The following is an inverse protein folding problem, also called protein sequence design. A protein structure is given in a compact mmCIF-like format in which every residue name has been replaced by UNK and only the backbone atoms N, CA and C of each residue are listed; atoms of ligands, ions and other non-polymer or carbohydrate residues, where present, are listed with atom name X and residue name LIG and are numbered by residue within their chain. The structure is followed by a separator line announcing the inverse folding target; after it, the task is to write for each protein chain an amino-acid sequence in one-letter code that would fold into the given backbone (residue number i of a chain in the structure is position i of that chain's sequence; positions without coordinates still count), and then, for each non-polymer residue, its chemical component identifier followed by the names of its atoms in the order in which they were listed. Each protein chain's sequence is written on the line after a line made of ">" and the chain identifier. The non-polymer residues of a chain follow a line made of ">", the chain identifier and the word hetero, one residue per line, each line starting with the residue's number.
data_IF_035007144437
#
_entry.id   IF_035007144437
#
_cell.length_a   1.000
_cell.length_b   1.000
_cell.length_c   1.000
_cell.angle_alpha   90.00
_cell.angle_beta   90.00
_cell.angle_gamma   90.00
#
_symmetry.space_group_name_H-M   'P 1'
#
loop_
_entity.id
_entity.type
_entity.pdbx_description
1 polymer ?
#
# COMPACT_ATOMS: atom_id res chain seq x y z
N UNK A 1 -42.04 29.49 13.55
CA UNK A 1 -41.31 30.73 12.87
C UNK A 1 -39.73 30.41 13.18
N UNK A 2 -39.49 30.31 14.63
CA UNK A 2 -37.82 30.53 14.62
C UNK A 2 -36.83 29.05 14.47
N UNK A 3 -37.77 27.84 14.99
CA UNK A 3 -37.22 26.71 14.81
C UNK A 3 -37.54 26.16 13.29
N UNK A 4 -38.37 26.51 12.67
CA UNK A 4 -38.51 26.27 11.22
C UNK A 4 -37.66 26.75 10.22
N UNK A 5 -37.08 28.24 10.39
CA UNK A 5 -36.33 28.97 9.32
C UNK A 5 -35.07 27.96 9.76
N UNK A 6 -34.18 27.86 11.13
CA UNK A 6 -33.22 26.97 11.70
C UNK A 6 -33.14 25.64 11.01
N UNK A 7 -34.37 25.03 11.24
CA UNK A 7 -34.54 23.80 9.99
C UNK A 7 -34.18 23.61 8.87
N UNK A 8 -34.72 24.67 8.25
CA UNK A 8 -34.71 25.33 6.76
C UNK A 8 -33.71 25.51 6.35
N UNK A 9 -32.28 26.10 7.33
CA UNK A 9 -31.02 27.21 6.62
C UNK A 9 -30.48 25.36 6.90
N UNK A 10 -30.26 24.99 8.05
CA UNK A 10 -29.29 23.41 8.49
C UNK A 10 -29.79 22.89 6.91
N UNK A 11 -30.92 22.40 6.52
CA UNK A 11 -31.63 21.51 5.50
C UNK A 11 -31.19 21.97 4.04
N UNK A 12 -30.91 23.29 3.92
CA UNK A 12 -29.99 24.33 2.92
C UNK A 12 -28.49 23.88 2.77
N UNK A 13 -28.00 24.17 4.11
CA UNK A 13 -26.91 23.77 4.00
C UNK A 13 -26.17 22.05 4.07
N UNK A 14 -26.82 21.49 4.25
CA UNK A 14 -26.50 20.20 4.25
C UNK A 14 -26.92 19.53 2.49
N UNK A 15 -27.45 20.44 1.91
CA UNK A 15 -27.72 20.02 0.14
C UNK A 15 -26.65 20.50 -0.32
N UNK A 16 -26.15 21.94 0.11
CA UNK A 16 -25.29 22.53 -0.45
C UNK A 16 -23.64 21.99 -0.43
N UNK A 17 -23.48 21.09 0.95
CA UNK A 17 -22.59 20.30 1.24
C UNK A 17 -22.12 19.22 0.23
N UNK A 18 -23.52 18.61 0.20
CA UNK A 18 -23.82 17.21 -0.62
C UNK A 18 -22.99 17.51 -1.88
N UNK A 19 -23.98 18.74 -2.23
CA UNK A 19 -23.74 18.80 -4.00
C UNK A 19 -21.80 19.20 -4.78
N UNK A 20 -21.32 19.83 -3.84
CA UNK A 20 -20.26 20.40 -3.63
C UNK A 20 -19.49 19.01 -3.69
N UNK A 21 -19.61 17.93 -2.58
CA UNK A 21 -18.70 16.50 -2.49
C UNK A 21 -19.44 15.62 -3.65
N UNK A 22 -20.59 15.76 -4.28
CA UNK A 22 -20.90 15.14 -5.81
C UNK A 22 -19.82 15.83 -7.02
N UNK A 23 -19.91 17.07 -6.86
CA UNK A 23 -19.06 17.46 -7.85
C UNK A 23 -17.54 16.99 -7.43
N UNK A 24 -17.32 17.19 -6.46
CA UNK A 24 -15.79 16.18 -5.98
C UNK A 24 -15.65 14.95 -6.45
N UNK A 25 -16.35 14.06 -6.38
CA UNK A 25 -16.77 13.19 -6.90
C UNK A 25 -16.68 12.27 -8.14
N UNK A 26 -16.98 13.41 -8.83
CA UNK A 26 -17.31 13.63 -10.33
C UNK A 26 -15.95 13.72 -11.29
N UNK A 27 -15.28 14.23 -10.03
CA UNK A 27 -13.22 15.10 -10.79
C UNK A 27 -12.52 14.09 -10.09
N UNK A 28 -13.02 13.19 -9.24
CA UNK A 28 -11.69 12.54 -8.28
C UNK A 28 -10.38 11.76 -8.66
N UNK A 29 -10.82 11.13 -9.86
CA UNK A 29 -9.88 11.19 -10.78
C UNK A 29 -8.75 12.53 -10.82
N UNK A 30 -8.78 13.18 -10.99
CA UNK A 30 -7.38 14.34 -10.98
C UNK A 30 -6.76 14.15 -10.37
N UNK A 31 -7.10 14.11 -8.34
CA UNK A 31 -6.03 14.81 -7.45
C UNK A 31 -4.95 13.92 -7.62
N UNK A 32 -4.73 11.95 -7.93
CA UNK A 32 -4.13 10.92 -7.75
C UNK A 32 -3.33 11.42 -9.03
N UNK A 33 -3.99 11.59 -10.55
CA UNK A 33 -3.17 11.75 -11.67
C UNK A 33 -2.35 13.39 -11.80
N UNK A 34 -2.48 14.05 -10.73
CA UNK A 34 -1.93 15.26 -10.43
C UNK A 34 -0.38 15.05 -9.73
N UNK A 35 -1.02 14.56 -8.71
CA UNK A 35 0.16 13.44 -7.72
C UNK A 35 1.15 13.14 -8.00
N UNK A 36 0.55 12.14 -9.21
CA UNK A 36 1.16 11.22 -9.75
C UNK A 36 2.46 11.97 -10.79
N UNK A 37 1.87 12.87 -11.50
CA UNK A 37 2.37 13.70 -12.41
C UNK A 37 3.82 14.66 -12.00
N UNK A 38 2.77 15.34 -10.58
CA UNK A 38 4.45 15.99 -9.46
C UNK A 38 5.43 15.54 -9.51
N UNK A 39 5.07 14.19 -8.75
CA UNK A 39 6.24 13.36 -8.45
C UNK A 39 7.03 13.13 -9.48
N UNK A 40 6.41 12.60 -10.54
CA UNK A 40 7.53 12.37 -11.93
C UNK A 40 8.16 13.04 -12.14
N UNK A 41 7.75 14.31 -11.68
CA UNK A 41 8.36 16.00 -12.72
C UNK A 41 9.62 16.29 -11.31
N UNK A 42 9.22 15.13 -10.05
CA UNK A 42 10.66 15.50 -8.87
C UNK A 42 10.47 16.99 -8.39
N UNK A 43 9.12 17.93 -8.23
CA UNK A 43 8.13 18.63 -7.43
C UNK A 43 9.02 18.69 -6.16
N UNK A 44 8.43 17.04 -5.38
CA UNK A 44 8.48 17.43 -3.60
C UNK A 44 10.35 17.02 -3.75
N UNK A 45 10.77 16.34 -4.21
CA UNK A 45 12.31 16.42 -4.34
C UNK A 45 13.15 17.46 -4.29
N UNK A 46 12.44 18.57 -5.27
CA UNK A 46 12.92 19.95 -5.54
C UNK A 46 12.57 20.80 -4.20
N UNK A 47 11.28 20.82 -3.60
CA UNK A 47 10.86 21.84 -2.35
C UNK A 47 11.76 20.99 -1.14
N UNK A 48 11.87 19.72 -1.09
CA UNK A 48 12.24 19.09 0.27
C UNK A 48 14.39 19.37 0.16
N UNK A 49 14.99 19.48 -1.40
CA UNK A 49 15.85 19.84 -1.46
C UNK A 49 16.41 21.63 -0.88
N UNK A 50 15.35 22.39 -0.76
CA UNK A 50 15.42 24.10 -0.71
C UNK A 50 15.56 23.80 0.81
N UNK A 51 14.86 22.85 1.65
CA UNK A 51 14.79 22.63 2.81
C UNK A 51 13.92 22.74 3.78
N UNK A 52 13.96 21.99 4.77
CA UNK A 52 12.30 22.07 5.64
C UNK A 52 11.84 23.03 6.24
N UNK A 53 11.51 24.01 5.76
CA UNK A 53 10.87 25.01 5.85
C UNK A 53 10.69 26.01 4.06
N UNK A 54 11.36 25.87 3.44
CA UNK A 54 11.55 26.05 2.39
C UNK A 54 9.72 26.74 1.56
N UNK A 55 9.82 27.91 1.13
CA UNK A 55 8.81 27.94 0.12
C UNK A 55 9.27 28.19 -1.37
N UNK A 56 8.36 27.99 -2.29
CA UNK A 56 8.94 28.01 -3.57
C UNK A 56 8.02 28.25 -4.42
N UNK A 57 8.07 29.15 -5.53
CA UNK A 57 7.71 30.12 -6.63
C UNK A 57 7.06 28.56 -7.34
N UNK A 58 6.31 28.85 -8.26
CA UNK A 58 6.16 27.99 -9.48
C UNK A 58 7.64 28.11 -10.16
N UNK A 59 7.19 29.36 -10.42
CA UNK A 59 8.94 29.90 -11.51
C UNK A 59 10.01 29.26 -10.95
N UNK A 60 10.12 28.83 -9.21
CA UNK A 60 11.67 28.47 -9.03
C UNK A 60 11.44 27.10 -9.05
N UNK A 61 10.43 26.57 -9.02
CA UNK A 61 10.27 24.99 -8.97
C UNK A 61 10.58 24.52 -10.57
N UNK A 62 10.11 25.73 -11.42
CA UNK A 62 10.34 24.91 -13.11
C UNK A 62 11.55 25.44 -13.34
N UNK A 63 12.29 26.33 -12.50
CA UNK A 63 13.85 26.65 -13.31
C UNK A 63 14.69 25.19 -12.81
N UNK A 64 14.38 24.62 -12.37
CA UNK A 64 14.85 22.83 -11.79
C UNK A 64 14.63 22.27 -12.72
N UNK A 65 13.58 22.17 -13.44
CA UNK A 65 13.16 20.83 -14.47
C UNK A 65 13.62 20.92 -15.52
N UNK A 66 13.62 19.99 -16.73
CA UNK A 66 14.48 19.60 -17.23
C UNK A 66 13.27 20.05 -18.91
N UNK A 67 12.81 21.52 -18.70
CA UNK A 67 11.89 22.18 -19.64
C UNK A 67 11.93 23.35 -20.68
N UNK A 68 11.87 23.46 -21.48
CA UNK A 68 11.81 24.58 -22.92
C UNK A 68 10.67 25.23 -22.51
N UNK A 69 9.42 24.83 -22.03
CA UNK A 69 8.00 25.64 -21.90
C UNK A 69 7.71 26.54 -21.21
N UNK A 70 7.76 27.57 -22.18
CA UNK A 70 7.90 29.15 -21.11
C UNK A 70 6.35 29.15 -20.21
N UNK A 71 5.37 28.47 -20.10
CA UNK A 71 4.26 28.25 -19.51
C UNK A 71 4.38 27.18 -18.66
N UNK A 72 5.48 26.32 -18.67
CA UNK A 72 5.66 25.58 -17.33
C UNK A 72 5.37 25.73 -15.99
N UNK A 73 5.67 27.41 -15.57
CA UNK A 73 5.51 27.53 -14.35
C UNK A 73 3.59 28.06 -13.87
N UNK A 74 3.33 28.41 -15.17
CA UNK A 74 1.58 29.24 -15.31
C UNK A 74 1.02 27.17 -14.87
N UNK A 75 1.41 26.36 -15.37
CA UNK A 75 0.59 24.69 -15.19
C UNK A 75 1.15 24.25 -14.13
N UNK A 76 2.23 24.66 -13.85
CA UNK A 76 2.72 24.49 -12.01
C UNK A 76 1.79 24.80 -11.45
N UNK A 77 1.70 25.79 -10.97
CA UNK A 77 0.70 26.58 -10.06
C UNK A 77 -0.34 26.50 -10.33
N UNK A 78 -0.95 25.72 -11.25
CA UNK A 78 -2.08 25.34 -11.05
C UNK A 78 -2.29 23.95 -10.15
N UNK A 79 -1.18 22.75 -10.77
CA UNK A 79 -0.86 21.60 -9.88
C UNK A 79 -0.53 21.84 -8.70
N UNK A 80 -0.22 22.79 -8.09
CA UNK A 80 0.31 22.81 -6.66
C UNK A 80 -1.02 23.53 -5.74
N UNK A 81 -1.73 24.24 -6.14
CA UNK A 81 -2.75 24.32 -5.50
C UNK A 81 -3.76 24.05 -5.39
N UNK A 82 -3.51 22.58 -6.61
CA UNK A 82 -4.61 21.29 -6.23
C UNK A 82 -3.94 20.71 -4.89
N UNK A 83 -2.75 20.30 -5.37
CA UNK A 83 -1.91 19.42 -3.99
C UNK A 83 -2.36 20.13 -2.65
N UNK A 84 -1.96 21.41 -2.85
CA UNK A 84 -2.33 22.40 -1.26
C UNK A 84 -3.85 22.71 -0.85
N UNK A 85 -4.86 22.37 -1.72
CA UNK A 85 -6.16 22.24 -1.50
C UNK A 85 -6.35 20.71 -0.91
N UNK A 86 -5.56 19.70 -1.05
CA UNK A 86 -5.74 18.35 -0.50
C UNK A 86 -4.26 18.21 0.66
N UNK A 87 -3.85 19.34 1.32
CA UNK A 87 -2.94 19.50 2.67
C UNK A 87 -1.79 18.36 1.86
N UNK A 88 -1.42 18.20 0.86
CA UNK A 88 0.08 17.69 0.38
C UNK A 88 1.08 18.49 0.32
N UNK A 89 0.40 20.18 -0.05
CA UNK A 89 1.98 20.93 -0.07
C UNK A 89 1.30 22.00 0.88
N UNK A 90 1.63 22.67 1.68
CA UNK A 90 1.34 24.17 2.26
C UNK A 90 1.32 25.09 0.81
N UNK A 91 0.58 26.05 1.20
CA UNK A 91 0.74 27.04 0.66
C UNK A 91 0.78 28.65 1.42
N UNK A 92 1.35 29.57 1.18
CA UNK A 92 1.54 30.65 1.88
C UNK A 92 1.36 31.73 -0.14
N UNK A 93 0.87 33.26 0.66
CA UNK A 93 1.08 34.48 -0.24
C UNK A 93 1.96 35.33 -0.35
N UNK A 94 2.58 36.10 -1.09
CA UNK A 94 3.83 36.80 -1.15
C UNK A 94 3.41 37.71 -2.53
N UNK A 95 4.17 39.22 -1.97
CA UNK A 95 4.08 40.02 -3.14
C UNK A 95 4.94 40.15 -3.70
N UNK A 96 4.90 39.91 -5.01
CA UNK A 96 5.91 40.08 -6.06
C UNK A 96 6.22 41.29 -6.57
N UNK A 97 7.44 41.56 -6.96
CA UNK A 97 8.28 43.08 -7.32
C UNK A 97 7.18 43.71 -8.72
N UNK A 98 6.60 43.24 -9.05
CA UNK A 98 5.26 43.72 -10.26
C UNK A 98 3.81 44.15 -9.22
N UNK A 99 3.86 44.00 -8.18
CA UNK A 99 3.24 44.02 -7.32
C UNK A 99 1.70 43.14 -7.69
N UNK A 100 1.98 41.81 -8.25
CA UNK A 100 1.27 40.85 -8.11
C UNK A 100 1.44 39.80 -6.98
N UNK A 101 0.16 39.67 -6.56
CA UNK A 101 0.38 38.28 -5.53
C UNK A 101 0.72 36.98 -6.07
N UNK A 102 1.90 36.06 -5.69
CA UNK A 102 2.53 35.06 -6.03
C UNK A 102 1.89 34.04 -4.99
N UNK A 103 1.62 32.19 -5.43
CA UNK A 103 1.55 31.45 -4.70
C UNK A 103 2.91 31.30 -3.96
N UNK A 104 3.37 30.85 -3.12
CA UNK A 104 4.61 29.81 -2.76
C UNK A 104 4.85 28.81 -2.07
N UNK A 105 4.56 27.85 -2.26
CA UNK A 105 4.56 26.02 -1.62
C UNK A 105 5.61 25.43 -0.71
N UNK A 106 5.35 24.74 0.05
CA UNK A 106 6.13 24.38 0.81
C UNK A 106 5.47 22.67 0.79
N UNK A 107 6.70 21.92 1.58
CA UNK A 107 5.97 20.40 2.17
C UNK A 107 4.78 20.17 2.65
N UNK A 108 4.04 19.78 3.18
CA UNK A 108 3.12 19.50 4.14
C UNK A 108 3.77 17.70 4.85
N UNK A 109 2.92 17.63 5.67
CA UNK A 109 3.49 16.63 6.77
C UNK A 109 3.06 15.41 5.42
N UNK A 110 2.28 15.04 4.79
CA UNK A 110 1.90 13.85 4.33
C UNK A 110 2.59 13.80 3.17
N UNK A 111 3.00 14.66 2.65
CA UNK A 111 4.36 14.55 1.25
C UNK A 111 5.66 13.43 1.71
N UNK A 112 5.85 13.85 3.19
CA UNK A 112 6.69 13.08 3.62
C UNK A 112 6.68 11.64 2.78
N UNK A 113 5.26 10.64 2.87
CA UNK A 113 5.52 9.55 2.25
C UNK A 113 5.47 9.37 0.61
N UNK A 114 5.63 10.67 0.25
CA UNK A 114 5.49 10.27 -1.44
C UNK A 114 6.76 10.52 -1.85
N UNK A 115 7.88 11.85 -1.02
CA UNK A 115 9.35 11.88 -1.05
C UNK A 115 9.93 10.15 -0.97
N UNK A 116 11.33 10.04 -1.32
CA UNK A 116 12.00 9.06 -0.23
C UNK A 116 12.83 9.68 0.56
N UNK A 117 12.52 8.61 2.18
CA UNK A 117 12.83 9.01 2.67
C UNK A 117 14.76 8.43 3.35
N UNK A 118 15.18 8.36 4.42
CA UNK A 118 16.50 7.96 4.81
C UNK A 118 16.74 6.61 4.26
N UNK A 119 16.12 5.62 4.07
CA UNK A 119 16.11 4.42 3.21
C UNK A 119 15.82 3.89 1.93
N UNK A 120 15.66 5.35 1.03
CA UNK A 120 15.34 5.27 -0.12
C UNK A 120 13.79 5.02 -0.18
N UNK A 121 13.27 5.17 0.23
CA UNK A 121 11.41 4.22 0.19
C UNK A 121 10.68 5.29 0.56
N UNK A 122 8.92 5.15 -0.46
CA UNK A 122 8.32 5.93 -0.02
C UNK A 122 7.02 5.49 -0.79
N UNK A 123 5.38 5.77 -0.79
CA UNK A 123 4.64 5.48 -1.13
C UNK A 123 4.52 5.91 -2.82
N UNK A 124 5.45 6.84 -3.69
CA UNK A 124 5.31 7.03 -5.08
C UNK A 124 5.28 6.13 -5.74
N UNK A 125 5.97 5.14 -5.62
CA UNK A 125 5.70 3.61 -6.27
C UNK A 125 4.69 2.91 -6.76
N UNK A 126 3.49 2.90 -5.84
CA UNK A 126 2.39 2.19 -5.13
C UNK A 126 1.66 3.14 -6.31
N UNK A 127 1.80 4.28 -5.54
CA UNK A 127 0.81 5.61 -6.60
C UNK A 127 1.12 5.31 -7.88
N UNK A 128 2.18 5.14 -8.36
CA UNK A 128 2.42 5.01 -9.84
C UNK A 128 1.96 3.67 -10.60
N UNK A 129 2.08 2.94 -9.50
CA UNK A 129 1.37 1.37 -9.94
C UNK A 129 0.17 1.76 -10.35
N UNK A 130 -0.93 2.03 -8.82
CA UNK A 130 -2.49 1.96 -9.39
C UNK A 130 -2.97 2.95 -10.23
N UNK A 131 -2.30 4.16 -10.93
CA UNK A 131 -2.40 5.40 -11.47
C UNK A 131 -1.80 5.18 -13.19
N UNK A 132 -1.09 3.54 -13.19
CA UNK A 132 -0.60 3.16 -14.24
C UNK A 132 -1.08 2.78 -15.28
N UNK A 133 -1.11 3.76 -16.38
CA UNK A 133 -2.28 3.03 -17.77
C UNK A 133 -2.89 1.58 -18.09
N UNK A 134 -1.70 0.86 -17.60
CA UNK A 134 -2.19 -0.83 -17.33
C UNK A 134 -3.06 -1.06 -16.66
N UNK A 135 -3.11 -0.32 -15.24
CA UNK A 135 -3.60 -1.15 -14.15
C UNK A 135 -5.33 -0.13 -14.61
N UNK A 136 -4.96 1.60 -14.97
CA UNK A 136 -6.35 2.50 -15.43
C UNK A 136 -7.47 1.27 -16.39
N UNK A 137 -6.65 0.60 -17.35
CA UNK A 137 -8.00 -0.15 -18.14
C UNK A 137 -8.29 -1.23 -17.42
N UNK A 138 -8.08 -1.56 -16.93
CA UNK A 138 -8.84 -2.60 -15.87
C UNK A 138 -10.43 -2.06 -15.41
N UNK A 139 -10.43 -0.60 -14.83
CA UNK A 139 -11.58 -0.27 -14.53
C UNK A 139 -12.63 -0.30 -15.51
N UNK A 140 -12.37 0.00 -16.93
CA UNK A 140 -12.99 0.37 -17.58
C UNK A 140 -14.29 -0.87 -18.02
N UNK A 141 -13.57 -2.61 -17.30
CA UNK A 141 -13.62 -3.93 -17.57
C UNK A 141 -14.73 -4.00 -16.28
N UNK A 142 -15.18 -3.34 -15.17
CA UNK A 142 -15.40 -3.12 -13.93
C UNK A 142 -16.87 -3.91 -14.62
N UNK A 143 -17.55 -2.97 -15.00
CA UNK A 143 -18.99 -3.17 -14.77
C UNK A 143 -19.31 -4.40 -15.69
N UNK A 144 -18.39 -4.71 -16.92
CA UNK A 144 -18.84 -5.97 -17.70
C UNK A 144 -18.34 -7.61 -16.36
N UNK A 145 -17.34 -7.13 -16.16
CA UNK A 145 -16.89 -8.09 -14.92
C UNK A 145 -18.16 -8.53 -13.69
N UNK A 146 -18.55 -7.63 -13.44
CA UNK A 146 -20.46 -7.89 -12.43
C UNK A 146 -21.41 -8.46 -13.54
N UNK A 147 -21.58 -8.24 -14.84
CA UNK A 147 -22.48 -9.50 -15.49
C UNK A 147 -22.21 -10.26 -15.98
N UNK A 148 -20.75 -10.60 -16.68
CA UNK A 148 -20.57 -11.16 -17.14
C UNK A 148 -19.77 -12.55 -16.37
N UNK A 149 -18.80 -12.04 -15.17
CA UNK A 149 -18.28 -12.49 -14.43
C UNK A 149 -16.17 -12.26 -15.36
N UNK A 150 -15.38 -13.18 -14.45
CA UNK A 150 -14.17 -12.25 -15.11
C UNK A 150 -13.52 -11.68 -14.49
N UNK A 151 -12.18 -11.78 -14.24
CA UNK A 151 -11.10 -10.72 -13.19
C UNK A 151 -11.46 -9.06 -14.59
N UNK A 152 -11.57 -7.72 -14.25
CA UNK A 152 -11.29 -6.84 -14.84
C UNK A 152 -9.98 -6.56 -15.74
N UNK A 153 -8.69 -6.64 -15.20
CA UNK A 153 -7.59 -7.07 -15.31
C UNK A 153 -7.50 -7.58 -16.81
N UNK A 154 -8.14 -9.41 -16.68
CA UNK A 154 -7.84 -10.36 -17.43
C UNK A 154 -8.60 -10.06 -19.18
N UNK A 155 -9.63 -9.39 -18.25
CA UNK A 155 -10.49 -8.73 -20.04
C UNK A 155 -10.09 -7.60 -20.45
N UNK A 156 -9.26 -6.84 -19.45
CA UNK A 156 -8.38 -5.84 -20.76
C UNK A 156 -6.94 -6.22 -21.25
N UNK A 157 -6.55 -7.49 -20.83
CA UNK A 157 -5.27 -7.60 -21.18
C UNK A 157 -5.20 -8.56 -21.53
N UNK A 158 -6.08 -9.66 -21.32
CA UNK A 158 -5.85 -11.59 -22.28
C UNK A 158 -5.08 -12.41 -21.16
N UNK A 159 -4.66 -11.93 -20.10
CA UNK A 159 -3.59 -12.69 -19.06
C UNK A 159 -3.50 -11.96 -17.56
N UNK A 160 -3.38 -12.76 -16.85
CA UNK A 160 -3.29 -12.22 -15.15
C UNK A 160 -2.26 -11.17 -15.05
N UNK A 161 -2.47 -10.36 -14.32
CA UNK A 161 -1.53 -8.92 -13.56
C UNK A 161 0.18 -9.38 -13.73
N UNK A 162 0.78 -10.46 -12.94
CA UNK A 162 1.70 -11.10 -12.92
C UNK A 162 2.37 -11.72 -14.04
N UNK A 163 1.54 -12.42 -14.93
CA UNK A 163 2.34 -12.88 -16.13
C UNK A 163 2.42 -11.63 -17.82
N UNK A 164 1.32 -10.18 -17.31
CA UNK A 164 1.50 -9.51 -17.91
C UNK A 164 2.98 -9.11 -17.42
N UNK A 165 2.88 -8.32 -16.18
CA UNK A 165 4.38 -7.54 -15.54
C UNK A 165 5.46 -8.54 -16.24
N UNK A 166 5.92 -10.16 -16.65
CA UNK A 166 6.63 -10.73 -17.00
C UNK A 166 6.94 -10.69 -18.78
N UNK A 167 5.87 -9.98 -19.71
CA UNK A 167 5.96 -9.35 -20.91
C UNK A 167 6.50 -8.10 -21.22
N UNK A 168 5.74 -6.85 -20.02
CA UNK A 168 6.02 -5.79 -20.25
C UNK A 168 7.10 -5.37 -19.31
N UNK A 169 8.53 -5.07 -20.08
CA UNK A 169 9.50 -4.24 -19.31
C UNK A 169 9.38 -3.61 -18.11
N UNK A 170 8.74 -2.41 -18.65
CA UNK A 170 8.41 -0.90 -17.87
C UNK A 170 7.72 -1.31 -16.89
N UNK A 171 6.24 -2.20 -17.47
CA UNK A 171 4.93 -2.12 -15.99
C UNK A 171 5.69 -3.48 -15.24
N UNK A 172 6.45 -4.34 -15.39
CA UNK A 172 7.07 -5.26 -14.48
C UNK A 172 7.90 -4.83 -13.80
N UNK A 173 9.41 -3.90 -13.80
CA UNK A 173 9.83 -2.77 -13.17
C UNK A 173 9.20 -1.91 -12.18
N UNK A 174 8.37 -1.46 -12.94
CA UNK A 174 6.64 -0.50 -11.75
C UNK A 174 6.02 -1.34 -11.08
N UNK A 175 6.04 -2.55 -10.86
CA UNK A 175 5.08 -3.51 -10.62
C UNK A 175 6.22 -4.21 -9.36
N UNK A 176 7.39 -4.76 -9.93
CA UNK A 176 8.47 -4.99 -8.78
C UNK A 176 9.02 -4.17 -7.38
N UNK A 177 8.92 -2.51 -8.33
CA UNK A 177 9.45 -1.65 -6.99
C UNK A 177 8.08 -1.15 -5.89
N UNK A 178 6.90 -1.40 -6.99
CA UNK A 178 5.69 -0.86 -5.89
C UNK A 178 5.53 -2.73 -4.77
N UNK A 179 5.84 -3.67 -5.38
CA UNK A 179 5.65 -4.69 -4.33
C UNK A 179 6.96 -4.41 -3.33
N UNK A 180 7.90 -3.61 -2.95
CA UNK A 180 8.70 -3.77 -2.43
C UNK A 180 9.41 -2.14 -1.63
N UNK A 181 9.18 -1.19 -2.45
CA UNK A 181 10.11 0.34 -2.00
C UNK A 181 9.31 0.48 -0.88
N UNK A 182 7.62 0.17 -0.37
CA UNK A 182 6.50 0.74 0.69
C UNK A 182 7.13 -0.44 2.23
N UNK A 183 8.14 -1.13 1.85
CA UNK A 183 7.53 -2.28 2.74
C UNK A 183 8.50 -1.82 4.03
N UNK A 184 9.60 -1.51 3.92
CA UNK A 184 10.17 -0.44 5.32
C UNK A 184 9.71 0.27 5.48
N UNK A 185 8.86 1.23 5.30
CA UNK A 185 7.83 2.22 6.08
C UNK A 185 7.05 1.58 7.25
N UNK A 186 6.13 0.80 6.33
CA UNK A 186 4.93 0.07 7.80
C UNK A 186 5.59 -1.26 8.57
N UNK A 187 7.20 -1.40 8.55
CA UNK A 187 7.69 -2.72 9.02
C UNK A 187 8.54 -2.15 10.18
N UNK A 188 9.17 -0.89 9.97
CA UNK A 188 9.84 0.08 10.94
C UNK A 188 8.62 0.26 11.97
N UNK A 189 7.61 0.93 11.56
CA UNK A 189 6.60 0.83 12.81
C UNK A 189 6.46 -0.52 13.20
N UNK A 190 5.58 -1.48 12.42
CA UNK A 190 6.12 -2.74 13.20
C UNK A 190 6.24 -3.41 14.18
N UNK A 191 7.93 -3.08 13.69
CA UNK A 191 8.88 -3.66 14.52
C UNK A 191 8.91 -2.82 15.87
N UNK A 192 8.55 -1.39 15.63
CA UNK A 192 8.37 -0.04 17.27
C UNK A 192 7.64 -0.79 18.04
N UNK A 193 6.28 -1.29 17.84
CA UNK A 193 5.34 -1.38 18.86
C UNK A 193 5.00 -3.47 19.10
N UNK A 194 5.04 -4.03 17.49
CA UNK A 194 4.82 -5.24 17.54
C UNK A 194 6.13 -6.37 18.58
N UNK A 195 5.71 -7.15 19.60
CA UNK A 195 6.88 -7.93 20.22
C UNK A 195 7.17 -8.99 19.67
N UNK A 196 6.17 -9.86 19.30
CA UNK A 196 6.15 -10.79 18.89
C UNK A 196 6.92 -11.87 18.40
N UNK A 197 7.62 -11.12 17.95
CA UNK A 197 9.55 -11.86 17.45
C UNK A 197 10.21 -11.76 18.77
N UNK A 198 10.06 -11.24 19.70
CA UNK A 198 11.12 -11.38 20.83
C UNK A 198 10.61 -12.45 21.44
N UNK A 199 12.16 -13.28 21.84
CA UNK A 199 12.10 -14.92 22.19
C UNK A 199 12.05 -15.93 21.21
N UNK A 200 11.64 -15.85 20.16
CA UNK A 200 11.83 -16.86 19.14
C UNK A 200 13.38 -17.11 18.77
N UNK A 201 13.61 -18.57 18.45
CA UNK A 201 15.04 -19.21 18.01
C UNK A 201 14.99 -19.37 17.02
N UNK A 202 13.99 -19.64 16.44
CA UNK A 202 13.63 -20.17 14.68
C UNK A 202 12.31 -18.89 13.71
N UNK A 203 12.52 -18.52 12.70
CA UNK A 203 11.71 -17.95 11.82
C UNK A 203 12.00 -17.93 10.51
N UNK A 204 10.43 -18.42 9.52
CA UNK A 204 10.79 -18.86 8.85
C UNK A 204 9.46 -17.60 7.79
N UNK A 205 10.03 -16.93 6.97
CA UNK A 205 9.32 -16.26 6.14
C UNK A 205 8.90 -16.49 4.59
N UNK A 206 7.85 -17.58 4.32
CA UNK A 206 6.79 -17.73 3.47
C UNK A 206 6.33 -16.50 2.14
N UNK A 207 6.95 -16.75 1.79
CA UNK A 207 7.08 -15.64 0.20
C UNK A 207 7.62 -14.97 0.44
N UNK A 208 8.51 -14.95 1.40
CA UNK A 208 9.69 -13.78 1.63
C UNK A 208 10.57 -12.81 1.05
N UNK A 209 10.67 -13.31 -1.03
CA UNK A 209 10.64 -12.68 -2.10
C UNK A 209 12.31 -12.86 -1.63
N UNK A 210 12.77 -11.39 -1.76
CA UNK A 210 13.54 -10.86 -2.03
C UNK A 210 14.65 -10.69 -0.29
N UNK A 211 13.75 -11.25 0.75
CA UNK A 211 14.10 -11.45 2.02
C UNK A 211 14.21 -10.14 3.19
N UNK A 212 13.88 -8.73 2.35
CA UNK A 212 14.38 -7.49 2.78
C UNK A 212 13.27 -7.39 3.66
N UNK A 213 12.34 -7.92 4.17
CA UNK A 213 11.71 -7.69 5.44
C UNK A 213 12.29 -8.60 6.69
N UNK A 214 12.38 -10.02 6.30
CA UNK A 214 13.02 -10.93 7.03
C UNK A 214 14.65 -10.20 7.62
N UNK A 215 15.19 -9.55 6.78
CA UNK A 215 16.67 -8.98 7.81
C UNK A 215 16.18 -7.92 8.05
N UNK A 216 15.36 -6.68 7.90
CA UNK A 216 14.76 -5.71 9.16
C UNK A 216 14.79 -7.10 10.73
N UNK A 217 13.87 -7.91 10.65
CA UNK A 217 13.56 -8.65 11.53
C UNK A 217 14.60 -8.49 12.52
N UNK A 218 15.08 -9.77 11.46
CA UNK A 218 16.78 -10.30 12.35
C UNK A 218 17.92 -9.22 12.58
N UNK A 219 18.23 -8.03 11.93
CA UNK A 219 18.58 -7.09 12.43
C UNK A 219 18.11 -6.62 13.77
N UNK A 220 16.87 -6.28 14.05
CA UNK A 220 16.29 -5.79 15.52
C UNK A 220 16.40 -7.24 16.33
N UNK A 221 16.32 -8.32 16.14
CA UNK A 221 16.58 -9.65 16.41
C UNK A 221 17.56 -10.88 16.30
N UNK A 222 18.66 -10.71 16.25
CA UNK A 222 19.88 -11.57 16.17
C UNK A 222 19.60 -12.78 16.54
N UNK A 223 19.30 -13.25 17.62
CA UNK A 223 19.22 -14.40 17.82
C UNK A 223 18.50 -15.26 16.86
N UNK A 224 17.11 -14.84 16.20
CA UNK A 224 16.62 -15.17 15.17
C UNK A 224 17.47 -16.65 13.99
N UNK A 225 17.59 -17.47 14.24
CA UNK A 225 17.89 -18.11 12.69
C UNK A 225 16.57 -17.87 11.63
N UNK A 226 16.72 -17.57 11.17
CA UNK A 226 16.29 -16.91 9.45
C UNK A 226 16.12 -17.54 8.82
N UNK A 227 14.41 -18.23 7.79
CA UNK A 227 14.87 -18.91 6.94
C UNK A 227 14.11 -18.16 6.06
N UNK A 228 14.42 -17.39 4.77
CA UNK A 228 13.95 -17.16 3.57
C UNK A 228 12.74 -18.43 2.44
N UNK A 229 12.12 -18.05 2.71
CA UNK A 229 11.28 -19.69 2.38
C UNK A 229 10.47 -19.09 0.51
N UNK A 230 10.55 -19.49 -0.47
CA UNK A 230 10.27 -18.77 -1.85
C UNK A 230 10.35 -19.63 -2.68
N UNK A 231 9.56 -19.41 -4.06
CA UNK A 231 9.64 -20.44 -5.54
C UNK A 231 11.02 -20.26 -5.52
N UNK A 232 11.74 -21.47 -6.25
CA UNK A 232 13.09 -21.43 -6.83
C UNK A 232 13.51 -20.47 -7.65
N UNK A 233 12.72 -19.68 -8.60
CA UNK A 233 13.03 -19.00 -9.60
C UNK A 233 13.29 -17.40 -8.42
N UNK A 234 12.45 -16.97 -7.57
CA UNK A 234 12.54 -16.01 -6.86
C UNK A 234 14.15 -16.09 -6.12
N UNK A 235 13.94 -17.32 -5.28
CA UNK A 235 15.35 -18.03 -4.09
C UNK A 235 16.55 -17.30 -5.17
N UNK A 236 16.73 -17.90 -6.75
CA UNK A 236 17.57 -17.45 -7.15
C UNK A 236 18.35 -16.37 -7.24
N UNK A 237 17.30 -15.67 -7.91
CA UNK A 237 17.58 -14.25 -7.90
C UNK A 237 17.50 -12.81 -7.11
N UNK A 238 17.20 -13.46 -5.73
CA UNK A 238 17.40 -13.37 -4.70
C UNK A 238 18.76 -12.97 -4.12
N UNK A 239 19.14 -11.15 -3.01
CA UNK A 239 20.18 -10.97 -2.86
C UNK A 239 20.81 -11.67 -1.54
N UNK A 240 21.99 -12.33 -1.26
CA UNK A 240 22.17 -12.72 -0.14
C UNK A 240 22.18 -12.44 0.88
N UNK A 241 21.85 -12.40 2.12
CA UNK A 241 21.45 -11.51 3.47
C UNK A 241 22.54 -12.45 4.51
N UNK A 242 23.53 -11.68 5.00
CA UNK A 242 24.09 -12.26 6.27
C UNK A 242 23.26 -12.95 7.04
N UNK A 243 23.29 -13.95 7.91
CA UNK A 243 22.53 -14.61 8.75
C UNK A 243 20.77 -15.61 8.14
N UNK A 244 20.64 -15.39 7.09
CA UNK A 244 19.30 -15.32 6.35
C UNK A 244 19.54 -17.15 6.16
N UNK A 245 19.07 -17.93 5.51
CA UNK A 245 18.95 -19.05 4.82
C UNK A 245 18.21 -19.39 4.11
N UNK A 246 18.55 -18.94 2.83
CA UNK A 246 17.62 -19.09 1.45
C UNK A 246 17.38 -20.63 1.08
N UNK A 247 16.11 -20.65 1.08
CA UNK A 247 15.17 -22.37 0.96
C UNK A 247 14.54 -22.10 -0.59
N UNK A 248 14.74 -22.79 -1.70
CA UNK A 248 13.21 -22.93 -2.41
C UNK A 248 12.34 -24.15 -2.26
N UNK A 249 10.94 -23.31 -2.25
CA UNK A 249 10.11 -25.10 -2.04
C UNK A 249 8.64 -24.01 -3.08
N UNK A 250 7.66 -24.88 -2.49
CA UNK A 250 6.26 -24.91 -2.61
C UNK A 250 5.71 -24.85 -0.96
N UNK A 251 5.14 -23.68 -1.11
CA UNK A 251 4.40 -23.71 -0.13
C UNK A 251 2.89 -24.35 0.33
N UNK A 252 2.66 -24.79 -0.85
CA UNK A 252 1.26 -25.93 -0.72
C UNK A 252 1.58 -27.47 -0.79
N UNK A 253 2.86 -27.75 -0.96
CA UNK A 253 3.65 -28.95 -0.58
C UNK A 253 4.01 -29.26 0.99
N UNK A 254 5.10 -28.13 1.32
CA UNK A 254 5.43 -28.28 2.62
C UNK A 254 6.26 -26.80 3.06
N UNK A 255 6.33 -26.46 4.19
CA UNK A 255 6.81 -25.18 4.47
C UNK A 255 8.03 -25.82 5.65
N UNK A 256 9.50 -24.88 5.75
CA UNK A 256 10.76 -25.23 6.76
C UNK A 256 9.58 -24.99 7.92
N UNK A 257 10.16 -26.06 8.79
CA UNK A 257 9.93 -26.02 10.00
C UNK A 257 10.85 -24.87 11.16
N UNK A 258 9.71 -24.29 12.05
CA UNK A 258 10.35 -23.10 12.86
C UNK A 258 9.38 -22.61 13.69
N UNK A 259 9.73 -21.99 14.93
CA UNK A 259 9.38 -21.78 15.92
C UNK A 259 7.93 -20.66 15.53
N UNK A 260 8.33 -20.12 14.73
CA UNK A 260 7.15 -18.81 13.94
C UNK A 260 7.25 -18.90 12.97
N UNK A 261 6.44 -19.24 12.02
CA UNK A 261 6.39 -18.65 10.46
C UNK A 261 5.96 -17.24 10.20
N UNK A 262 6.39 -16.54 9.67
CA UNK A 262 5.86 -15.16 9.25
C UNK A 262 5.33 -14.95 7.56
N UNK A 263 3.89 -14.57 6.99
CA UNK A 263 3.78 -14.37 6.26
C UNK A 263 3.37 -13.09 5.85
N UNK A 264 3.15 -12.31 5.06
CA UNK A 264 2.97 -11.01 4.53
C UNK A 264 2.00 -10.89 2.95
N UNK A 265 1.25 -10.54 2.94
CA UNK A 265 0.21 -10.52 1.82
C UNK A 265 0.61 -11.78 0.44
N UNK A 266 0.09 -13.02 1.59
CA UNK A 266 0.30 -14.21 1.18
C UNK A 266 -0.84 -14.39 0.99
N UNK A 267 -1.36 -14.74 1.56
CA UNK A 267 -3.34 -15.03 1.84
C UNK A 267 -4.38 -14.56 0.97
N UNK A 268 -3.66 -12.79 0.90
CA UNK A 268 -4.88 -12.24 0.60
C UNK A 268 -4.50 -12.55 -1.18
N UNK A 269 -3.99 -13.06 -1.47
CA UNK A 269 -3.75 -13.87 -2.87
C UNK A 269 -4.20 -14.97 -3.47
N UNK A 270 -4.88 -15.60 -2.49
CA UNK A 270 -5.18 -16.62 -2.77
C UNK A 270 -6.89 -17.06 -2.08
N UNK A 271 -7.56 -18.09 -2.43
CA UNK A 271 -8.88 -17.97 -2.03
C UNK A 271 -9.15 -18.68 -0.82
N UNK A 272 -10.17 -19.40 -0.18
CA UNK A 272 -10.46 -19.69 0.73
C UNK A 272 -9.55 -21.07 0.84
N UNK A 273 -9.79 -22.02 -0.28
CA UNK A 273 -9.28 -23.22 -0.34
C UNK A 273 -7.72 -23.25 -0.44
N UNK A 274 -7.21 -22.45 -0.88
CA UNK A 274 -5.70 -22.52 -1.20
C UNK A 274 -5.14 -21.62 0.07
N UNK A 275 -5.55 -20.61 1.09
CA UNK A 275 -5.46 -20.70 1.83
C UNK A 275 -5.30 -21.45 3.38
N UNK A 276 -6.87 -22.35 3.00
CA UNK A 276 -6.55 -23.42 3.93
C UNK A 276 -5.39 -24.50 4.15
N UNK A 277 -5.27 -24.82 2.68
CA UNK A 277 -3.55 -25.74 2.28
C UNK A 277 -2.77 -24.72 2.89
N UNK A 278 -2.60 -23.58 2.88
CA UNK A 278 -1.09 -22.59 3.44
C UNK A 278 -1.32 -23.39 4.56
N UNK A 279 -2.07 -23.02 5.60
CA UNK A 279 -2.04 -22.64 6.95
C UNK A 279 -1.72 -24.07 7.23
N UNK A 280 -2.63 -24.90 6.40
CA UNK A 280 -2.20 -26.64 7.63
C UNK A 280 -0.88 -27.03 6.71
N UNK A 281 0.02 -26.51 6.19
CA UNK A 281 1.13 -26.75 6.17
C UNK A 281 2.02 -25.91 6.78
N UNK A 282 1.31 -24.60 7.63
CA UNK A 282 2.53 -24.05 8.06
C UNK A 282 1.90 -24.43 9.81
N UNK A 283 0.43 -25.03 10.04
CA UNK A 283 -0.16 -25.68 11.28
C UNK A 283 1.08 -27.06 11.37
N UNK A 284 1.60 -28.38 10.52
CA UNK A 284 2.27 -28.93 10.26
C UNK A 284 4.04 -28.74 11.05
N UNK A 285 4.09 -27.41 10.00
CA UNK A 285 5.52 -26.81 10.47
C UNK A 285 5.94 -26.43 12.01
N UNK A 286 4.88 -26.03 12.37
CA UNK A 286 5.46 -25.78 14.13
C UNK A 286 5.44 -26.50 14.72
N UNK A 287 6.28 -25.96 15.81
CA UNK A 287 5.85 -26.85 17.26
C UNK A 287 4.82 -26.63 17.85
N UNK A 288 4.95 -27.14 18.99
CA UNK A 288 3.53 -26.80 19.87
C UNK A 288 2.89 -25.96 20.04
N UNK A 289 3.52 -24.79 20.61
CA UNK A 289 3.69 -23.50 21.08
C UNK A 289 4.22 -22.68 20.27
N UNK A 290 3.93 -22.81 18.94
CA UNK A 290 4.88 -22.29 17.82
C UNK A 290 3.32 -21.50 17.16
N UNK A 291 3.45 -20.30 16.28
CA UNK A 291 2.32 -19.37 16.09
C UNK A 291 2.69 -19.09 14.77
N UNK A 292 1.61 -18.78 13.48
CA UNK A 292 1.89 -17.59 12.79
C UNK A 292 1.68 -16.18 12.68
N UNK A 293 2.57 -15.57 12.45
CA UNK A 293 2.27 -14.46 11.72
C UNK A 293 1.96 -13.83 10.90
N UNK A 294 1.06 -13.16 10.41
CA UNK A 294 0.19 -12.99 9.00
C UNK A 294 0.20 -11.49 9.39
N UNK A 295 0.68 -10.55 8.04
CA UNK A 295 0.82 -9.20 7.99
C UNK A 295 -0.17 -9.26 6.48
N UNK A 296 -0.89 -8.14 6.67
CA UNK A 296 -2.51 -8.40 6.19
C UNK A 296 -3.01 -7.07 5.96
N UNK A 297 -3.95 -6.71 5.37
CA UNK A 297 -5.19 -5.68 5.29
C UNK A 297 -5.83 -6.76 5.83
N UNK A 298 -6.77 -6.18 7.00
CA UNK A 298 -7.76 -6.56 7.74
C UNK A 298 -9.38 -5.58 7.58
N UNK A 299 -10.47 -6.00 6.74
CA UNK A 299 -11.11 -4.84 6.42
C UNK A 299 -12.70 -5.10 7.30
N UNK A 300 -13.59 -4.24 7.89
CA UNK A 300 -13.84 -4.19 8.62
C UNK A 300 -15.31 -5.33 8.14
N UNK A 301 -15.94 -5.41 8.86
CA UNK A 301 -17.58 -6.20 8.17
C UNK A 301 -18.44 -5.05 7.77
N UNK A 302 -18.71 -3.72 8.73
CA UNK A 302 -19.60 -3.50 8.16
C UNK A 302 -18.76 -2.29 7.47
N UNK A 303 -19.54 -1.01 6.55
CA UNK A 303 -18.60 -0.18 6.14
C UNK A 303 -18.57 1.09 7.42
N UNK A 304 -17.42 1.83 7.24
CA UNK A 304 -17.25 3.06 7.72
C UNK A 304 -16.70 4.32 7.27
N UNK A 305 -16.87 5.75 7.31
CA UNK A 305 -16.77 6.52 7.15
C UNK A 305 -14.97 7.04 7.35
N UNK A 306 -14.47 6.46 7.96
CA UNK A 306 -13.16 6.65 8.59
C UNK A 306 -11.62 6.69 7.11
N UNK A 307 -11.28 7.40 7.44
CA UNK A 307 -9.66 7.34 6.30
C UNK A 307 -9.40 6.59 6.39
N UNK A 308 -8.87 5.29 7.44
CA UNK A 308 -8.84 4.13 7.59
C UNK A 308 -9.46 2.74 7.04
N UNK A 309 -10.85 3.03 6.89
CA UNK A 309 -11.94 2.46 6.22
C UNK A 309 -12.03 2.33 4.94
N UNK A 310 -11.88 3.20 4.55
CA UNK A 310 -12.24 3.87 3.28
C UNK A 310 -10.76 3.36 2.18
N UNK A 311 -9.50 3.60 2.95
CA UNK A 311 -8.76 3.12 2.14
C UNK A 311 -8.60 1.62 2.08
N UNK A 312 -9.17 0.90 3.26
CA UNK A 312 -8.89 -0.81 3.05
C UNK A 312 -10.23 -1.11 2.16
N UNK A 313 -11.06 -0.57 2.00
CA UNK A 313 -11.94 -0.59 0.41
C UNK A 313 -11.64 -0.40 -0.60
N UNK A 314 -10.73 0.35 -0.43
CA UNK A 314 -10.20 0.85 -1.90
C UNK A 314 -9.17 0.08 -2.31
N UNK A 315 -8.59 -0.83 -1.25
CA UNK A 315 -7.43 -1.94 -1.38
C UNK A 315 -8.19 -2.77 -1.88
N UNK A 316 -9.35 -3.16 -1.35
CA UNK A 316 -10.08 -4.31 -1.96
C UNK A 316 -10.42 -4.67 -3.16
N UNK A 317 -11.17 -3.44 -3.12
CA UNK A 317 -11.57 -3.35 -4.85
C UNK A 317 -10.38 -3.01 -5.53
N UNK A 318 -9.33 -2.77 -5.10
CA UNK A 318 -7.92 -2.57 -6.65
C UNK A 318 -7.49 -4.22 -6.24
N UNK A 319 -7.75 -5.41 -5.28
CA UNK A 319 -7.13 -6.74 -5.33
C UNK A 319 -8.03 -7.69 -6.27
N UNK A 320 -9.70 -6.93 -6.35
CA UNK A 320 -10.54 -7.84 -6.48
C UNK A 320 -10.35 -7.64 -8.51
N UNK A 321 -10.08 -6.12 -8.30
CA UNK A 321 -10.22 -6.21 -10.03
C UNK A 321 -9.15 -6.49 -10.23
N UNK A 322 -7.83 -7.39 -10.40
CA UNK A 322 -6.78 -7.48 -10.63
C UNK A 322 -5.99 -8.99 -10.12
N UNK A 323 -6.69 -9.27 -9.25
CA UNK A 323 -6.27 -10.85 -8.60
C UNK A 323 -7.55 -11.69 -8.98
N UNK A 324 -7.92 -12.87 -9.25
CA UNK A 324 -8.88 -13.95 -9.99
C UNK A 324 -9.43 -14.36 -8.49
N UNK A 325 -8.52 -14.83 -7.49
CA UNK A 325 -8.54 -15.64 -6.14
C UNK A 325 -8.57 -14.61 -5.56
N UNK A 326 -7.64 -13.64 -5.08
CA UNK A 326 -7.60 -12.65 -3.80
C UNK A 326 -8.71 -11.87 -3.39
N UNK A 327 -8.57 -11.99 -1.97
CA UNK A 327 -9.96 -11.16 -1.07
C UNK A 327 -9.06 -10.46 -0.04
N UNK A 328 -9.63 -9.08 0.71
CA UNK A 328 -9.09 -8.76 1.76
C UNK A 328 -9.98 -9.50 2.66
N UNK A 329 -9.76 -9.59 4.25
CA UNK A 329 -10.80 -10.58 4.73
C UNK A 329 -11.28 -9.75 5.88
N UNK A 330 -12.02 -10.32 6.74
CA UNK A 330 -12.44 -9.69 8.12
C UNK A 330 -11.84 -10.29 8.90
N UNK A 331 -11.51 -10.10 10.05
CA UNK A 331 -11.18 -10.49 11.17
C UNK A 331 -11.47 -11.90 11.65
N UNK A 332 -13.03 -12.40 11.10
CA UNK A 332 -13.85 -13.17 11.56
C UNK A 332 -13.62 -14.17 10.41
N UNK A 333 -13.55 -14.06 9.14
CA UNK A 333 -12.97 -14.54 8.40
C UNK A 333 -11.54 -15.32 8.02
N UNK A 334 -10.78 -14.50 9.02
CA UNK A 334 -9.26 -15.00 9.49
C UNK A 334 -9.59 -16.19 10.65
N UNK A 335 -10.67 -15.71 11.59
CA UNK A 335 -10.72 -16.39 12.63
C UNK A 335 -10.98 -18.32 12.12
N UNK A 336 -12.21 -17.99 10.91
CA UNK A 336 -12.77 -19.27 10.15
C UNK A 336 -11.66 -20.06 9.71
N UNK A 337 -10.68 -19.38 9.00
CA UNK A 337 -9.93 -20.15 8.62
C UNK A 337 -8.95 -20.84 9.25
N UNK A 338 -8.37 -20.14 10.21
CA UNK A 338 -6.99 -20.61 11.26
C UNK A 338 -8.00 -21.75 12.04
N UNK A 339 -9.31 -21.70 12.08
CA UNK A 339 -10.27 -22.75 13.07
C UNK A 339 -9.82 -23.96 12.23
N UNK A 340 -10.16 -23.66 11.25
CA UNK A 340 -10.48 -25.07 9.72
C UNK A 340 -8.66 -25.66 9.75
N UNK A 341 -8.12 -25.30 9.78
CA UNK A 341 -6.30 -25.14 9.77
C UNK A 341 -5.80 -25.72 11.39
N UNK A 342 -6.47 -25.78 12.03
CA UNK A 342 -6.06 -26.94 12.99
C UNK A 342 -6.02 -25.69 14.45
N UNK A 343 -5.57 -24.54 14.26
CA UNK A 343 -5.17 -22.97 15.43
C UNK A 343 -6.33 -23.09 15.78
N UNK A 344 -6.13 -23.07 17.64
CA UNK A 344 -6.97 -22.80 18.54
C UNK A 344 -7.15 -21.29 18.84
N UNK A 345 -6.13 -20.45 18.68
CA UNK A 345 -6.74 -18.61 18.85
C UNK A 345 -6.06 -18.03 17.77
N UNK A 346 -6.72 -16.71 17.26
CA UNK A 346 -6.57 -15.72 16.93
C UNK A 346 -6.13 -14.32 17.63
N UNK A 347 -5.36 -13.82 17.10
CA UNK A 347 -5.12 -12.53 17.94
C UNK A 347 -4.31 -11.12 16.95
N UNK A 348 -5.17 -9.95 16.55
CA UNK A 348 -4.75 -8.98 16.22
C UNK A 348 -4.15 -7.88 16.84
N UNK A 349 -2.65 -8.38 17.15
CA UNK A 349 -1.52 -7.70 17.85
C UNK A 349 -1.47 -6.22 17.73
N UNK A 350 -1.60 -5.85 16.34
CA UNK A 350 -1.19 -4.48 16.02
C UNK A 350 -1.58 -3.96 14.85
N UNK A 351 -1.59 -2.73 14.12
CA UNK A 351 -1.78 -2.05 13.04
C UNK A 351 -0.58 -1.34 12.53
N UNK A 352 -0.16 -0.86 11.49
CA UNK A 352 0.86 0.15 10.81
C UNK A 352 0.32 0.54 9.75
N UNK A 353 -0.07 1.89 9.70
CA UNK A 353 -0.93 2.35 7.77
C UNK A 353 -1.43 1.08 7.52
N UNK A 354 -2.67 0.61 8.19
CA UNK A 354 -3.30 -0.15 7.53
C UNK A 354 -3.31 -2.14 7.87
N UNK A 355 -1.86 -1.65 7.62
CA UNK A 355 -1.24 -3.37 7.63
C UNK A 355 -1.30 -3.91 9.15
N UNK A 356 -2.43 -4.65 9.06
CA UNK A 356 -3.01 -5.62 10.62
C UNK A 356 -2.53 -6.73 11.20
N UNK A 357 -1.28 -6.67 12.09
CA UNK A 357 -0.23 -7.89 11.99
C UNK A 357 -1.21 -8.94 12.98
N UNK A 358 -1.79 -10.47 12.72
CA UNK A 358 -2.28 -11.40 13.05
C UNK A 358 -1.39 -12.54 13.50
N UNK A 359 -1.81 -12.91 14.47
CA UNK A 359 -0.99 -14.12 14.93
C UNK A 359 -2.28 -15.18 15.42
N UNK A 360 -1.92 -16.59 14.78
CA UNK A 360 -2.67 -17.58 14.57
C UNK A 360 -1.76 -18.45 15.67
N UNK A 361 -2.52 -18.82 16.81
CA UNK A 361 -1.46 -20.12 17.59
C UNK A 361 -1.83 -21.65 17.71
N UNK A 362 -1.09 -21.81 17.43
CA UNK A 362 -1.16 -23.84 17.71
C UNK A 362 -1.70 -24.14 18.73
N UNK A 363 -1.23 -24.06 19.61
CA UNK A 363 -1.76 -23.78 21.02
C UNK A 363 -2.63 -23.01 21.74
N UNK A 364 -3.66 -23.32 22.65
CA UNK A 364 -3.98 -22.20 23.43
C UNK A 364 -3.01 -20.93 24.48
#
# INVERSE_FOLDING_TARGET
>A
MSSEKTKMQEHEYEHEHESEYAMLLASASVLPMVLKAAIELGVLEIIKKAGPSAQLSAQEIASHLPTHNPHAPLVLDRMLRLLSAYSILTCSQADHDDGKLISLYGLAPISNYFVPNHNQVSLAPLLSLQQDKVFLDAWYHLKDAVLDGDVPFNRAHGTKAVEYARKDVRFGELFKCSMKEFNPIFMEKILETYKGFEGLTSLTDVGGGDGTILKMIISKYPAIEAINFDLAAVVLNSPSHPGIKQIAGDMFASIPKADAIFMKWILHTWDDEHCLVILKNCYEALPEHGKVIVVELVILEAPETSLAARSLFQFDMFMMNTNPTGKERTEREFENLAKQAGFSRIQLACSAYNFSVVELFKSA
#
